data_IF_602335444367
#
_entry.id   IF_602335444367
#
_cell.length_a   1.000
_cell.length_b   1.000
_cell.length_c   1.000
_cell.angle_alpha   90.00
_cell.angle_beta   90.00
_cell.angle_gamma   90.00
#
_symmetry.space_group_name_H-M   'P 1'
#
loop_
_entity.id
_entity.type
_entity.pdbx_description
1 polymer ?
#
# COMPACT_ATOMS: atom_id res chain seq x y z
N UNK A 1 8.44 7.74 -4.14
CA UNK A 1 8.60 6.20 -3.37
C UNK A 1 7.42 5.50 -2.85
N UNK A 2 6.40 6.20 -2.08
CA UNK A 2 5.14 5.70 -1.82
C UNK A 2 5.15 5.09 -3.02
N UNK A 3 4.38 5.23 -4.34
CA UNK A 3 3.83 4.90 -5.84
C UNK A 3 4.66 3.94 -5.86
N UNK A 4 6.15 4.01 -5.89
CA UNK A 4 6.69 2.72 -6.61
C UNK A 4 6.60 1.39 -5.53
N UNK A 5 6.97 1.88 -4.49
CA UNK A 5 6.87 0.67 -3.08
C UNK A 5 5.27 0.01 -3.40
N UNK A 6 3.88 1.05 -3.55
CA UNK A 6 2.66 0.06 -3.80
C UNK A 6 2.42 -0.81 -4.90
N UNK A 7 3.07 0.35 -6.56
CA UNK A 7 2.67 0.15 -7.57
C UNK A 7 3.26 -1.72 -7.84
N UNK A 8 4.14 -1.95 -7.59
CA UNK A 8 5.28 -2.47 -7.23
C UNK A 8 5.37 -4.18 -6.58
N UNK A 9 4.22 -3.57 -5.29
CA UNK A 9 3.79 -4.87 -4.61
C UNK A 9 5.45 -5.25 -3.64
N UNK A 10 6.02 -4.02 -3.19
CA UNK A 10 7.10 -4.03 -2.57
C UNK A 10 6.71 -3.84 -0.97
N UNK A 11 7.52 -4.38 -0.10
CA UNK A 11 7.04 -4.25 1.13
C UNK A 11 8.12 -3.15 1.44
N UNK A 12 7.60 -2.24 3.02
CA UNK A 12 7.75 -1.34 2.86
C UNK A 12 9.20 -1.26 3.48
N UNK A 13 9.93 -2.60 4.12
CA UNK A 13 11.38 -2.89 4.60
C UNK A 13 12.47 -2.77 3.51
N UNK A 14 11.70 -3.32 2.51
CA UNK A 14 13.04 -2.46 1.33
C UNK A 14 13.65 -1.05 1.21
N UNK A 15 13.14 -0.10 2.06
CA UNK A 15 13.94 1.21 1.91
C UNK A 15 14.99 0.58 3.35
N UNK A 16 14.97 -0.39 4.10
CA UNK A 16 16.21 -0.53 4.79
C UNK A 16 17.56 -1.37 4.22
N UNK A 17 17.30 -1.62 2.96
CA UNK A 17 18.17 -2.11 2.19
C UNK A 17 19.21 -1.16 1.47
N UNK A 18 20.41 -1.35 2.56
CA UNK A 18 21.68 -0.59 2.23
C UNK A 18 21.76 -0.06 0.97
N UNK A 19 22.23 -0.71 -0.39
CA UNK A 19 22.35 -0.20 -1.48
C UNK A 19 21.50 0.87 -2.11
N UNK A 20 19.80 0.27 -1.79
CA UNK A 20 18.89 1.39 -2.12
C UNK A 20 18.89 2.51 -1.32
N UNK A 21 19.40 2.62 -0.20
CA UNK A 21 19.52 3.83 0.97
C UNK A 21 20.41 4.43 0.64
N UNK A 22 21.87 4.17 0.00
CA UNK A 22 22.59 4.97 -0.46
C UNK A 22 22.15 5.51 -1.88
N UNK A 23 21.98 4.24 -2.80
CA UNK A 23 21.58 5.41 -4.16
C UNK A 23 20.26 6.35 -3.58
N UNK A 24 19.34 6.05 -3.04
CA UNK A 24 18.47 7.54 -2.31
C UNK A 24 19.03 9.13 -1.64
N UNK A 25 19.96 8.44 -1.20
CA UNK A 25 20.88 9.50 -0.71
C UNK A 25 21.73 10.47 -1.94
N UNK A 26 22.07 9.36 -2.40
CA UNK A 26 23.35 10.30 -3.45
C UNK A 26 22.22 10.68 -4.42
N UNK A 27 21.31 10.82 -4.75
CA UNK A 27 19.74 11.15 -5.64
C UNK A 27 19.09 12.49 -5.07
N UNK A 28 18.85 12.66 -3.72
CA UNK A 28 18.23 13.06 -2.83
C UNK A 28 18.58 13.37 -1.36
N UNK A 29 19.56 13.96 -0.70
CA UNK A 29 19.94 13.90 0.34
C UNK A 29 18.64 13.67 1.96
N UNK A 30 17.34 14.61 1.12
CA UNK A 30 16.29 14.62 1.88
C UNK A 30 15.87 13.17 2.48
N UNK A 31 16.11 12.56 1.58
CA UNK A 31 15.46 10.96 1.57
C UNK A 31 16.49 9.87 3.04
N UNK A 32 17.02 10.73 3.24
CA UNK A 32 18.25 9.71 4.44
C UNK A 32 17.34 9.47 5.59
N UNK A 33 16.16 10.77 6.03
CA UNK A 33 15.61 10.25 7.34
C UNK A 33 14.34 9.42 7.16
N UNK A 34 13.84 8.79 5.63
CA UNK A 34 13.29 7.96 5.61
C UNK A 34 13.20 6.24 5.98
N UNK A 35 12.16 5.87 7.35
CA UNK A 35 12.32 5.06 7.43
C UNK A 35 10.83 4.19 6.86
N UNK A 36 10.77 2.95 7.52
CA UNK A 36 10.13 1.85 7.15
C UNK A 36 8.34 2.75 7.92
N UNK A 37 8.53 3.25 9.05
CA UNK A 37 7.60 3.35 9.70
C UNK A 37 6.57 4.65 9.08
N UNK A 38 7.87 5.56 9.01
CA UNK A 38 7.09 6.63 7.58
C UNK A 38 6.63 6.31 6.22
N UNK A 39 7.47 5.35 5.55
CA UNK A 39 6.97 4.80 4.67
C UNK A 39 5.22 4.43 4.74
N UNK A 40 5.04 3.33 5.64
CA UNK A 40 4.24 2.60 5.85
C UNK A 40 3.11 3.86 6.18
N UNK A 41 3.49 5.00 7.05
CA UNK A 41 2.53 5.53 7.33
C UNK A 41 1.89 7.04 6.20
N UNK A 42 3.11 6.91 5.14
CA UNK A 42 2.43 7.60 4.03
C UNK A 42 1.69 6.78 3.05
N UNK A 43 2.22 5.89 3.22
CA UNK A 43 1.27 4.20 2.68
C UNK A 43 -0.69 4.31 2.75
N UNK A 44 -0.47 4.34 4.05
CA UNK A 44 -2.00 4.35 4.90
C UNK A 44 -2.56 5.54 4.48
N UNK A 45 -2.08 6.66 4.91
CA UNK A 45 -2.80 8.27 4.56
C UNK A 45 -3.16 8.46 3.18
N UNK A 46 -2.25 7.45 1.79
CA UNK A 46 -2.43 7.84 0.64
C UNK A 46 -3.80 6.97 0.16
N UNK A 47 -4.05 5.66 0.71
CA UNK A 47 -4.64 4.70 0.85
C UNK A 47 -6.23 5.29 1.56
N UNK A 48 -5.95 5.99 2.77
CA UNK A 48 -7.44 6.28 3.22
C UNK A 48 -8.09 7.58 2.42
N UNK A 49 -7.13 8.70 1.90
CA UNK A 49 -7.15 9.49 1.16
C UNK A 49 -8.23 8.38 -0.20
N UNK A 50 -7.57 8.02 -0.80
CA UNK A 50 -8.30 7.00 -2.17
C UNK A 50 -9.52 6.23 -1.61
N UNK A 51 -9.68 5.63 -0.68
CA UNK A 51 -11.20 5.16 -0.03
C UNK A 51 -11.92 6.19 0.26
N UNK A 52 -11.76 7.17 0.69
CA UNK A 52 -12.39 8.59 0.61
C UNK A 52 -13.49 8.72 -0.58
N UNK A 53 -12.54 9.11 -2.03
CA UNK A 53 -12.55 8.84 -3.15
C UNK A 53 -13.73 7.63 -3.89
N UNK A 54 -13.21 6.79 -3.37
CA UNK A 54 -14.27 5.30 -4.05
C UNK A 54 -15.41 5.35 -2.93
N UNK A 55 -15.11 4.93 -1.72
CA UNK A 55 -16.93 5.55 -0.84
C UNK A 55 -17.40 6.52 -1.60
N UNK A 56 -16.96 8.04 -1.87
CA UNK A 56 -17.94 8.75 -2.80
C UNK A 56 -18.37 8.37 -4.15
N UNK A 57 -17.37 7.59 -5.03
CA UNK A 57 -18.04 7.20 -6.09
C UNK A 57 -19.15 5.84 -6.23
N UNK A 58 -19.02 4.81 -4.76
CA UNK A 58 -19.96 4.05 -4.80
C UNK A 58 -21.29 4.54 -4.20
N UNK A 59 -21.50 5.52 -3.19
CA UNK A 59 -22.41 6.34 -2.94
C UNK A 59 -23.29 7.30 -4.07
N UNK A 60 -22.56 7.53 -4.97
CA UNK A 60 -23.20 8.08 -5.60
C UNK A 60 -23.72 7.21 -7.25
N UNK A 61 -22.86 6.13 -7.30
CA UNK A 61 -23.51 4.74 -8.22
C UNK A 61 -24.83 4.60 -8.08
N UNK A 62 -25.99 4.80 -9.06
CA UNK A 62 -26.78 4.69 -9.39
C UNK A 62 -27.13 2.80 -10.00
N UNK A 63 -27.92 2.39 -9.25
CA UNK A 63 -27.56 0.65 -9.59
C UNK A 63 -27.67 -0.06 -8.53
N UNK A 64 -27.22 -1.34 -8.80
CA UNK A 64 -26.88 -2.81 -7.82
C UNK A 64 -25.74 -2.62 -7.65
N UNK A 65 -24.90 -2.69 -6.53
CA UNK A 65 -23.40 -2.98 -5.91
C UNK A 65 -23.73 -4.57 -6.02
N UNK A 66 -22.94 -5.15 -6.58
CA UNK A 66 -22.93 -6.39 -6.87
C UNK A 66 -21.54 -6.81 -5.53
N UNK A 67 -21.05 -7.20 -4.62
CA UNK A 67 -20.33 -7.57 -3.47
C UNK A 67 -20.06 -8.95 -3.64
N UNK A 68 -18.72 -9.74 -4.21
CA UNK A 68 -18.24 -10.85 -4.27
C UNK A 68 -17.37 -11.35 -3.21
N UNK A 69 -17.36 -12.53 -2.60
CA UNK A 69 -16.75 -12.82 -1.57
C UNK A 69 -16.07 -14.08 -2.06
N UNK A 70 -14.57 -13.80 -2.03
CA UNK A 70 -13.55 -14.57 -2.37
C UNK A 70 -12.61 -15.52 -1.41
N UNK A 71 -13.20 -16.70 -1.04
CA UNK A 71 -12.46 -17.24 0.40
C UNK A 71 -11.67 -18.60 -0.31
N UNK A 72 -9.93 -18.41 0.63
CA UNK A 72 -9.59 -19.74 -0.28
C UNK A 72 -8.68 -19.92 1.13
N UNK A 73 -8.11 -21.27 1.06
CA UNK A 73 -7.54 -21.82 2.29
C UNK A 73 -5.79 -21.83 1.89
N UNK A 74 -5.32 -20.96 2.54
CA UNK A 74 -3.91 -21.25 2.23
C UNK A 74 -3.12 -22.12 2.94
N UNK A 75 -2.49 -23.02 2.12
CA UNK A 75 -1.32 -24.51 2.63
C UNK A 75 -1.08 -24.20 4.58
N UNK A 76 -0.63 -22.88 4.81
CA UNK A 76 -0.10 -22.30 5.87
C UNK A 76 -1.35 -22.18 6.91
N UNK A 77 -1.56 -22.18 8.25
CA UNK A 77 -2.68 -22.49 9.11
C UNK A 77 -3.68 -21.39 9.13
N UNK A 78 -3.68 -20.84 8.27
CA UNK A 78 -4.58 -19.52 8.05
C UNK A 78 -5.94 -19.41 6.84
N UNK A 79 -6.68 -19.50 7.19
CA UNK A 79 -7.82 -19.13 6.22
C UNK A 79 -7.95 -17.64 6.16
N UNK A 80 -8.18 -17.06 4.71
CA UNK A 80 -8.28 -15.69 4.47
C UNK A 80 -9.49 -15.75 3.93
N UNK A 81 -10.33 -14.80 3.69
CA UNK A 81 -11.21 -14.11 2.98
C UNK A 81 -11.85 -12.65 2.37
N UNK A 82 -10.97 -12.61 0.94
CA UNK A 82 -11.58 -11.19 0.30
C UNK A 82 -12.91 -10.49 0.04
N UNK A 83 -13.15 -9.73 0.06
CA UNK A 83 -14.17 -8.72 -0.18
C UNK A 83 -13.94 -8.04 -1.39
#
# INVERSE_FOLDING_TARGET
LVKWVTTCGRRPEIIQDQPLHELLMALNPSLAAINQSMLSHDIHTVFEGAKKIVIQALQKHQGRLHISFDGWSAPSISSHVGI
#
